data_IF_298734365775
#
_entry.id   IF_298734365775
#
_cell.length_a   1.000
_cell.length_b   1.000
_cell.length_c   1.000
_cell.angle_alpha   90.00
_cell.angle_beta   90.00
_cell.angle_gamma   90.00
#
_symmetry.space_group_name_H-M   'P 1'
#
loop_
_entity.id
_entity.type
_entity.pdbx_description
1 polymer ?
#
# COMPACT_ATOMS: atom_id res chain seq x y z
N UNK A 1 35.58 1.51 0.79
CA UNK A 1 35.67 0.31 -0.49
C UNK A 1 37.57 0.58 -0.54
N UNK A 2 37.75 -1.41 -0.89
CA UNK A 2 38.93 -1.90 -0.44
C UNK A 2 39.28 -1.41 -2.52
N UNK A 3 38.66 -1.91 -3.11
CA UNK A 3 39.01 -1.83 -4.39
C UNK A 3 38.40 -0.68 -5.64
N UNK A 4 37.01 0.30 -4.83
CA UNK A 4 37.12 1.29 -5.82
C UNK A 4 36.00 0.52 -7.07
N UNK A 5 35.73 -0.76 -6.58
CA UNK A 5 34.54 -1.11 -7.69
C UNK A 5 33.50 -2.05 -6.98
N UNK A 6 32.37 -1.91 -7.07
CA UNK A 6 31.52 -2.48 -6.79
C UNK A 6 31.69 -3.99 -7.43
N UNK A 7 31.45 -4.83 -6.30
CA UNK A 7 31.06 -6.75 -6.69
C UNK A 7 29.83 -7.25 -7.29
N UNK A 8 30.34 -8.41 -8.09
CA UNK A 8 29.13 -8.60 -8.56
C UNK A 8 28.60 -9.40 -7.65
N UNK A 9 26.89 -9.46 -7.92
CA UNK A 9 25.57 -9.82 -7.02
C UNK A 9 25.14 -10.97 -7.55
N UNK A 10 25.07 -11.71 -7.33
CA UNK A 10 24.10 -13.18 -7.91
C UNK A 10 23.06 -13.19 -6.78
N UNK A 11 22.24 -14.23 -7.46
CA UNK A 11 20.70 -14.51 -6.70
C UNK A 11 20.74 -16.00 -6.77
N UNK A 12 20.88 -16.96 -6.19
CA UNK A 12 20.79 -18.46 -6.51
C UNK A 12 19.26 -18.30 -6.58
N UNK A 13 18.10 -19.14 -6.83
CA UNK A 13 16.57 -19.43 -7.08
C UNK A 13 16.96 -20.94 -6.90
N UNK A 14 16.15 -21.01 -5.37
CA UNK A 14 15.99 -22.36 -5.26
C UNK A 14 14.41 -23.29 -5.18
N UNK A 15 13.20 -22.24 -5.87
CA UNK A 15 11.69 -21.95 -5.49
C UNK A 15 11.86 -24.00 -6.16
N UNK A 16 12.39 -23.96 -7.60
CA UNK A 16 12.71 -25.23 -8.04
C UNK A 16 13.89 -26.41 -7.58
N UNK A 17 13.62 -27.28 -7.03
CA UNK A 17 14.84 -27.68 -6.23
C UNK A 17 15.19 -29.19 -7.10
N UNK A 18 14.95 -28.95 -8.68
CA UNK A 18 15.31 -29.86 -9.58
C UNK A 18 15.73 -28.94 -10.62
N UNK A 19 15.59 -27.75 -10.93
CA UNK A 19 16.47 -26.33 -11.39
C UNK A 19 16.90 -25.41 -10.43
N UNK A 20 18.34 -25.53 -10.02
CA UNK A 20 18.63 -24.67 -9.57
C UNK A 20 19.32 -23.65 -10.36
N UNK A 21 19.11 -22.08 -10.47
CA UNK A 21 19.34 -21.44 -11.08
C UNK A 21 20.25 -20.44 -10.57
N UNK A 22 21.35 -19.98 -10.87
CA UNK A 22 21.94 -18.61 -10.45
C UNK A 22 21.61 -17.34 -11.62
N UNK A 23 21.52 -16.44 -11.04
CA UNK A 23 21.20 -15.15 -12.04
C UNK A 23 21.65 -14.09 -11.18
N UNK A 24 22.08 -13.09 -11.63
CA UNK A 24 22.58 -11.90 -11.24
C UNK A 24 21.44 -11.14 -10.90
N UNK A 25 21.97 -10.33 -9.53
CA UNK A 25 20.43 -9.31 -8.46
C UNK A 25 19.93 -8.48 -9.45
N UNK A 26 20.33 -7.76 -10.15
CA UNK A 26 19.75 -7.14 -11.36
C UNK A 26 18.88 -7.64 -12.25
N UNK A 27 19.31 -8.94 -12.41
CA UNK A 27 18.16 -10.10 -13.32
C UNK A 27 17.02 -10.19 -12.44
N UNK A 28 17.52 -10.74 -11.56
CA UNK A 28 16.27 -11.11 -10.53
C UNK A 28 15.79 -10.08 -10.32
N UNK A 29 16.21 -9.09 -9.72
CA UNK A 29 15.25 -8.17 -9.39
C UNK A 29 14.15 -7.52 -10.61
N UNK A 30 14.64 -7.44 -12.28
CA UNK A 30 13.68 -6.79 -13.06
C UNK A 30 12.35 -8.47 -13.10
N UNK A 31 13.06 -9.32 -13.20
CA UNK A 31 12.38 -10.16 -12.71
C UNK A 31 11.22 -10.32 -12.11
N UNK A 32 11.29 -10.24 -10.93
CA UNK A 32 10.10 -10.02 -9.96
C UNK A 32 9.69 -8.76 -9.82
N UNK A 33 10.06 -7.77 -10.19
CA UNK A 33 9.16 -6.46 -10.54
C UNK A 33 8.49 -7.14 -11.93
N UNK A 34 8.29 -7.34 -12.44
CA UNK A 34 7.90 -7.81 -14.38
C UNK A 34 6.71 -9.10 -13.93
N UNK A 35 7.17 -10.17 -13.07
CA UNK A 35 6.37 -11.16 -12.75
C UNK A 35 5.62 -11.55 -11.65
N UNK A 36 5.45 -10.05 -10.63
CA UNK A 36 4.88 -9.92 -9.73
C UNK A 36 4.53 -8.52 -9.35
N UNK A 37 5.62 -7.35 -9.33
CA UNK A 37 4.34 -6.52 -8.70
C UNK A 37 4.61 -5.11 -9.34
N UNK A 38 4.07 -5.24 -10.67
CA UNK A 38 4.13 -4.77 -11.61
C UNK A 38 2.94 -5.62 -12.59
N UNK A 39 2.50 -7.15 -12.01
CA UNK A 39 1.84 -8.09 -13.38
C UNK A 39 0.11 -8.06 -12.30
N UNK A 40 -0.55 -7.10 -13.72
CA UNK A 40 -2.18 -6.75 -13.48
C UNK A 40 -2.88 -7.81 -12.69
N UNK A 41 -2.58 -9.04 -12.54
CA UNK A 41 -3.11 -10.26 -11.80
C UNK A 41 -2.87 -9.98 -10.36
N UNK A 42 -1.43 -9.52 -10.20
CA UNK A 42 -0.79 -9.88 -8.70
C UNK A 42 -1.69 -8.24 -7.97
N UNK A 43 -1.48 -7.21 -8.46
CA UNK A 43 -2.11 -6.03 -8.45
C UNK A 43 -3.53 -5.89 -8.31
N UNK A 44 -4.22 -6.73 -8.82
CA UNK A 44 -6.10 -6.66 -8.61
C UNK A 44 -6.30 -8.10 -7.66
N UNK A 45 -5.45 -8.72 -7.25
CA UNK A 45 -5.06 -9.51 -5.92
C UNK A 45 -5.22 -8.50 -4.83
N UNK A 46 -4.35 -7.44 -4.71
CA UNK A 46 -3.91 -6.83 -3.76
C UNK A 46 -4.95 -5.87 -3.90
N UNK A 47 -5.79 -5.50 -4.80
CA UNK A 47 -7.02 -4.45 -4.76
C UNK A 47 -8.17 -5.23 -3.92
N UNK A 48 -8.08 -6.32 -4.49
CA UNK A 48 -9.42 -7.60 -3.10
C UNK A 48 -8.98 -7.45 -1.73
N UNK A 49 -7.94 -7.60 -1.04
CA UNK A 49 -7.43 -7.30 -0.37
C UNK A 49 -7.61 -5.71 0.28
N UNK A 50 -8.05 -5.26 0.21
CA UNK A 50 -8.14 -3.71 0.19
C UNK A 50 -6.91 -2.78 0.90
N UNK A 51 -7.24 -2.26 2.46
CA UNK A 51 -6.17 -1.69 2.85
C UNK A 51 -4.58 -2.41 2.98
N UNK A 52 -4.73 -3.71 3.30
CA UNK A 52 -3.47 -4.72 3.65
C UNK A 52 -2.89 -4.82 1.98
N UNK A 53 -3.70 -4.79 0.99
CA UNK A 53 -3.16 -4.66 -0.41
C UNK A 53 -1.93 -3.36 -0.68
N UNK A 54 -2.34 -2.33 -0.08
CA UNK A 54 -1.48 -1.12 -0.75
C UNK A 54 -0.77 -0.97 0.29
N UNK A 55 -0.59 -1.51 1.34
CA UNK A 55 0.97 -1.54 2.32
C UNK A 55 1.63 -2.50 1.62
N UNK A 56 1.35 -3.51 0.50
CA UNK A 56 2.63 -4.54 -0.43
C UNK A 56 2.90 -3.45 -1.58
N UNK A 57 1.74 -2.58 -1.76
CA UNK A 57 2.68 -1.69 -2.98
C UNK A 57 4.09 -0.71 -2.73
N UNK A 58 3.36 -0.08 -1.51
CA UNK A 58 4.37 0.52 -0.43
C UNK A 58 5.68 -0.30 -0.24
N UNK A 59 5.19 -1.50 0.49
CA UNK A 59 6.54 -2.16 0.22
C UNK A 59 7.20 -2.30 -0.93
N UNK A 60 6.44 -3.02 -1.77
CA UNK A 60 7.40 -2.64 -2.88
C UNK A 60 8.72 -1.78 -3.47
N UNK A 61 8.19 -0.49 -3.27
CA UNK A 61 8.72 0.86 -3.43
C UNK A 61 9.88 1.07 -2.40
N UNK A 62 9.87 0.72 -0.90
CA UNK A 62 10.71 0.61 0.28
C UNK A 62 11.80 -0.54 -0.31
N UNK A 63 11.29 -1.85 -0.69
CA UNK A 63 12.54 -2.71 -1.37
C UNK A 63 13.19 -2.29 -2.06
N UNK A 64 12.27 -1.21 -3.18
CA UNK A 64 12.84 -1.04 -4.57
C UNK A 64 14.55 -0.36 -3.77
N UNK A 65 13.71 0.98 -3.07
CA UNK A 65 15.00 2.16 -2.68
C UNK A 65 16.22 1.17 -1.63
N UNK A 66 15.69 -0.03 -0.60
CA UNK A 66 16.32 -1.11 -0.29
C UNK A 66 17.79 -1.26 -1.07
N UNK A 67 17.55 -1.85 -2.23
CA UNK A 67 18.50 -2.19 -3.26
C UNK A 67 18.70 -0.87 -4.20
N UNK A 68 18.10 -0.09 -4.31
CA UNK A 68 19.18 1.63 -4.58
C UNK A 68 20.40 2.15 -3.98
N UNK A 69 19.76 2.06 -2.92
CA UNK A 69 20.91 2.28 -1.63
C UNK A 69 22.11 1.27 -1.40
N UNK A 70 21.55 0.01 -0.91
CA UNK A 70 22.93 -0.76 -1.04
C UNK A 70 23.63 -1.03 -2.24
N UNK A 71 22.85 -1.39 -3.37
CA UNK A 71 23.46 -1.90 -4.54
C UNK A 71 23.20 -1.31 -5.65
N UNK A 72 23.26 -0.18 -6.06
CA UNK A 72 23.03 0.80 -7.05
C UNK A 72 22.86 0.65 -8.19
N UNK A 73 23.49 -0.57 -8.47
CA UNK A 73 23.99 -0.87 -9.95
C UNK A 73 23.06 -1.84 -10.24
N UNK A 74 22.06 -2.48 -9.21
CA UNK A 74 21.06 -3.60 -9.23
C UNK A 74 19.66 -2.84 -10.10
N UNK A 75 19.50 -1.64 -9.83
CA UNK A 75 18.11 -1.02 -9.66
C UNK A 75 18.19 0.12 -11.33
N UNK A 76 17.84 -0.21 -11.92
CA UNK A 76 17.74 0.61 -13.57
C UNK A 76 16.83 1.65 -13.26
N UNK A 77 16.94 2.58 -14.16
CA UNK A 77 16.02 4.08 -14.29
C UNK A 77 14.68 3.21 -14.57
N UNK A 78 14.62 2.26 -15.25
CA UNK A 78 12.90 2.01 -16.14
C UNK A 78 12.50 1.10 -14.93
N UNK A 79 13.07 0.71 -13.61
CA UNK A 79 12.40 0.08 -12.41
C UNK A 79 11.32 1.18 -11.57
N UNK A 80 11.73 2.56 -11.68
CA UNK A 80 11.05 3.47 -11.38
C UNK A 80 9.80 4.02 -11.92
N UNK A 81 10.38 4.40 -13.22
CA UNK A 81 9.67 4.64 -14.26
C UNK A 81 8.33 3.75 -13.90
N UNK A 82 8.58 2.38 -13.98
CA UNK A 82 7.65 1.39 -14.23
C UNK A 82 6.71 1.42 -13.31
N UNK A 83 6.80 1.29 -12.20
CA UNK A 83 6.30 1.45 -10.80
C UNK A 83 5.40 2.88 -10.93
N UNK A 84 6.25 4.27 -11.40
CA UNK A 84 4.79 5.35 -11.63
C UNK A 84 3.85 5.03 -12.69
N UNK A 85 4.18 4.40 -13.54
CA UNK A 85 3.23 4.00 -14.47
C UNK A 85 2.21 3.25 -14.56
N UNK A 86 2.68 2.53 -14.00
CA UNK A 86 1.50 1.24 -13.41
C UNK A 86 1.05 1.63 -12.45
N UNK A 87 1.42 2.48 -11.29
CA UNK A 87 0.81 3.01 -9.89
C UNK A 87 0.24 4.59 -10.22
N UNK A 88 0.43 5.37 -10.39
CA UNK A 88 0.30 6.51 -10.70
C UNK A 88 -0.57 7.22 -12.30
N UNK A 89 0.00 6.66 -13.00
CA UNK A 89 -0.61 6.75 -13.95
C UNK A 89 -1.71 5.29 -14.36
N UNK A 90 -1.67 4.74 -13.90
CA UNK A 90 -2.79 3.13 -13.97
C UNK A 90 -2.71 2.47 -15.41
N UNK A 91 -1.43 2.11 -15.86
CA UNK A 91 -1.21 1.96 -17.53
C UNK A 91 -1.84 0.45 -17.39
N UNK A 92 -2.48 -0.19 -16.57
CA UNK A 92 -3.36 -1.28 -17.21
C UNK A 92 -5.26 -1.08 -16.83
N UNK A 93 -5.33 0.48 -16.50
CA UNK A 93 -6.51 0.64 -16.13
C UNK A 93 -7.25 0.07 -15.54
N UNK A 94 -6.63 -0.32 -14.05
CA UNK A 94 -7.03 -1.00 -13.16
C UNK A 94 -7.99 -0.58 -11.81
N UNK A 95 -7.79 0.93 -11.76
CA UNK A 95 -8.20 1.91 -10.93
C UNK A 95 -7.52 1.80 -9.79
N UNK A 96 -5.90 2.12 -9.83
CA UNK A 96 -4.72 1.40 -9.34
C UNK A 96 -5.15 2.86 -8.22
N UNK A 97 -5.09 4.03 -8.91
CA UNK A 97 -4.81 5.39 -7.87
C UNK A 97 -6.16 5.51 -7.21
N UNK A 98 -7.20 5.51 -7.68
CA UNK A 98 -8.33 5.36 -6.84
C UNK A 98 -8.55 4.33 -5.34
N UNK A 99 -7.89 3.13 -5.94
CA UNK A 99 -7.65 2.08 -5.02
C UNK A 99 -6.96 2.86 -3.95
N UNK A 100 -5.76 3.13 -4.15
CA UNK A 100 -4.80 3.63 -3.29
C UNK A 100 -5.22 4.79 -2.44
N UNK A 101 -5.59 6.04 -2.91
CA UNK A 101 -6.54 6.83 -2.52
C UNK A 101 -7.80 7.19 -1.67
N UNK A 102 -8.58 5.81 -2.06
CA UNK A 102 -9.22 5.27 -1.63
C UNK A 102 -9.59 4.71 0.07
N UNK A 103 -8.20 3.24 -0.45
CA UNK A 103 -8.03 2.47 0.78
C UNK A 103 -6.78 2.92 1.75
N UNK A 104 -5.55 3.42 1.28
CA UNK A 104 -4.95 3.96 2.22
C UNK A 104 -3.94 5.23 1.94
N UNK A 105 -4.48 6.45 1.90
CA UNK A 105 -3.87 7.50 1.57
C UNK A 105 -2.71 7.72 1.93
N UNK A 106 -2.15 7.31 3.48
CA UNK A 106 -0.90 7.67 3.76
C UNK A 106 0.10 6.55 3.22
N UNK A 107 -0.21 5.52 2.88
CA UNK A 107 0.82 4.29 1.93
C UNK A 107 0.97 4.69 0.64
N UNK A 108 -0.12 5.27 0.02
CA UNK A 108 -0.05 6.41 -1.39
C UNK A 108 1.32 7.40 -1.29
N UNK A 109 0.67 8.54 -0.23
CA UNK A 109 1.62 9.67 -0.13
C UNK A 109 2.81 9.23 0.03
N UNK A 110 3.55 7.50 1.14
CA UNK A 110 4.98 7.59 1.27
C UNK A 110 5.59 6.60 -0.07
N UNK A 111 4.26 5.50 -0.46
CA UNK A 111 4.97 5.38 -2.15
C UNK A 111 5.52 6.69 -2.98
N UNK A 112 4.92 7.73 -3.19
CA UNK A 112 5.43 8.47 -4.04
C UNK A 112 6.17 9.38 -3.32
N UNK A 113 6.33 9.56 -2.30
CA UNK A 113 7.29 10.19 -1.51
C UNK A 113 8.76 9.28 -1.58
N UNK A 114 8.29 7.97 -1.48
CA UNK A 114 9.62 7.57 -2.35
C UNK A 114 10.65 7.80 -3.75
N UNK A 115 9.32 7.49 -4.45
CA UNK A 115 9.70 7.73 -5.87
C UNK A 115 10.49 9.00 -6.18
N UNK A 116 9.83 10.13 -5.30
CA UNK A 116 10.48 11.51 -5.33
C UNK A 116 11.66 11.54 -4.99
N UNK A 117 11.91 10.79 -3.93
CA UNK A 117 13.40 10.58 -3.25
C UNK A 117 14.27 9.85 -4.28
N UNK A 118 13.85 9.28 -5.26
CA UNK A 118 14.57 8.84 -6.08
C UNK A 118 15.24 9.43 -6.88
N UNK A 119 13.90 10.49 -7.33
CA UNK A 119 14.17 11.67 -8.14
C UNK A 119 15.71 12.33 -7.71
N UNK A 120 14.75 13.15 -6.72
CA UNK A 120 16.04 14.12 -5.67
C UNK A 120 17.16 14.16 -5.73
N UNK A 121 17.43 12.55 -5.46
CA UNK A 121 18.49 11.92 -5.14
C UNK A 121 19.51 11.45 -6.48
N UNK A 122 19.03 11.54 -7.80
CA UNK A 122 19.40 11.19 -8.98
C UNK A 122 19.69 10.05 -9.50
N UNK A 123 19.26 9.01 -8.68
CA UNK A 123 19.00 7.64 -9.04
C UNK A 123 17.77 7.45 -10.07
N UNK A 124 16.51 8.37 -10.08
CA UNK A 124 15.67 8.31 -11.57
C UNK A 124 15.66 9.20 -11.74
N UNK A 125 15.94 9.50 -13.57
CA UNK A 125 15.65 11.00 -14.54
C UNK A 125 14.32 10.81 -15.04
N UNK A 126 13.34 10.60 -14.72
CA UNK A 126 12.46 10.96 -15.45
C UNK A 126 12.02 12.07 -16.64
N UNK A 127 11.47 12.02 -17.30
CA UNK A 127 11.08 12.97 -18.45
C UNK A 127 10.47 13.96 -17.81
N UNK A 128 10.53 15.13 -17.77
CA UNK A 128 9.70 16.08 -17.45
C UNK A 128 7.79 16.14 -16.74
N UNK A 129 7.50 15.52 -18.14
CA UNK A 129 5.88 15.18 -18.21
C UNK A 129 5.53 14.45 -16.57
N UNK A 130 6.37 13.47 -16.58
CA UNK A 130 6.58 12.26 -15.36
C UNK A 130 7.04 12.77 -14.23
N UNK A 131 7.78 13.63 -14.31
CA UNK A 131 8.31 14.54 -12.59
C UNK A 131 7.41 15.38 -12.62
N UNK A 132 6.60 16.11 -13.11
CA UNK A 132 5.55 17.26 -13.21
C UNK A 132 4.08 16.27 -12.39
N UNK A 133 4.00 15.35 -12.84
CA UNK A 133 3.06 14.24 -12.61
C UNK A 133 3.12 14.03 -10.93
N UNK A 134 4.52 12.97 -10.85
CA UNK A 134 4.52 12.85 -9.62
C UNK A 134 4.23 14.08 -8.36
N UNK A 135 5.35 14.75 -8.92
CA UNK A 135 5.17 16.58 -8.23
C UNK A 135 3.73 16.54 -7.72
N UNK A 136 2.78 16.40 -8.50
CA UNK A 136 1.63 17.04 -8.53
C UNK A 136 0.67 15.85 -7.73
N UNK A 137 0.98 14.75 -7.99
CA UNK A 137 0.14 13.85 -7.30
C UNK A 137 0.92 13.92 -5.69
N UNK A 138 1.82 13.77 -5.45
CA UNK A 138 2.41 13.64 -4.12
C UNK A 138 1.89 14.79 -3.42
N UNK A 139 2.05 15.83 -3.58
CA UNK A 139 1.42 17.26 -3.35
C UNK A 139 0.26 17.49 -2.97
N UNK A 140 -1.21 16.78 -4.15
CA UNK A 140 -2.14 16.47 -4.00
C UNK A 140 -2.64 15.69 -2.82
N UNK A 141 -1.49 14.23 -2.46
CA UNK A 141 -1.67 13.11 -1.41
C UNK A 141 -1.43 13.40 -0.37
N UNK A 142 -0.32 14.42 -0.19
CA UNK A 142 -0.07 14.86 1.47
C UNK A 142 -1.07 16.06 1.95
N UNK A 143 -1.70 16.60 1.11
CA UNK A 143 -2.87 17.69 1.58
C UNK A 143 -3.86 16.76 2.16
N UNK A 144 -4.21 15.63 1.42
CA UNK A 144 -5.29 14.60 1.97
C UNK A 144 -5.15 13.90 3.01
N UNK A 145 -3.84 13.53 3.44
CA UNK A 145 -3.50 12.61 4.06
C UNK A 145 -3.24 13.20 5.70
N UNK A 146 -2.81 14.46 5.66
CA UNK A 146 -2.89 15.26 6.93
C UNK A 146 -0.96 14.79 7.89
N UNK A 147 -0.55 14.28 7.05
CA UNK A 147 0.81 12.76 7.32
C UNK A 147 1.65 14.33 8.56
N UNK A 148 1.72 14.22 9.27
CA UNK A 148 3.00 15.01 9.94
C UNK A 148 4.28 14.55 10.41
N UNK A 149 4.37 13.31 9.98
CA UNK A 149 6.08 12.71 9.54
C UNK A 149 6.05 12.30 8.26
N UNK A 150 6.76 13.74 7.97
CA UNK A 150 6.84 13.30 6.03
C UNK A 150 8.19 13.60 6.11
N UNK A 151 9.03 13.20 4.85
CA UNK A 151 10.41 13.67 4.43
C UNK A 151 10.60 15.06 4.27
N UNK A 152 10.69 15.94 4.79
CA UNK A 152 11.37 17.67 4.42
C UNK A 152 11.63 17.58 3.54
N UNK A 153 13.19 16.93 3.27
CA UNK A 153 14.25 17.26 1.88
C UNK A 153 13.13 16.44 0.43
N UNK A 154 12.33 15.76 0.86
CA UNK A 154 11.50 15.80 -0.05
C UNK A 154 10.44 16.42 -0.68
N UNK A 155 9.69 17.29 0.80
CA UNK A 155 8.70 18.56 0.11
C UNK A 155 9.42 19.63 -0.07
N UNK A 156 10.68 19.71 0.58
CA UNK A 156 11.57 21.17 -0.44
C UNK A 156 11.62 21.17 -1.31
N UNK A 157 12.47 19.90 -1.97
CA UNK A 157 12.22 19.39 -3.45
C UNK A 157 10.87 19.61 -4.43
N UNK A 158 9.69 18.92 -4.40
CA UNK A 158 8.55 18.94 -4.53
C UNK A 158 7.83 20.17 -4.75
N UNK A 159 7.79 20.74 -3.54
CA UNK A 159 7.55 22.59 -3.35
C UNK A 159 8.65 23.28 -4.61
N UNK A 160 9.78 23.26 -4.79
CA UNK A 160 10.79 23.60 -5.70
C UNK A 160 10.19 23.36 -7.16
N UNK A 161 10.04 22.36 -7.33
CA UNK A 161 9.66 21.59 -8.76
C UNK A 161 8.27 22.33 -9.02
N UNK A 162 7.67 22.70 -8.23
CA UNK A 162 6.41 23.36 -8.30
C UNK A 162 6.41 24.53 -8.71
N UNK A 163 7.48 25.30 -8.07
CA UNK A 163 7.47 26.69 -8.40
C UNK A 163 8.03 26.93 -9.80
N UNK A 164 9.39 25.87 -10.69
CA UNK A 164 9.27 25.81 -11.50
C UNK A 164 8.61 25.79 -13.07
N UNK A 165 7.31 25.21 -12.52
CA UNK A 165 6.47 25.10 -13.68
C UNK A 165 4.65 25.69 -12.82
N UNK A 166 4.84 26.90 -13.44
CA UNK A 166 3.73 27.78 -12.47
C UNK A 166 2.16 28.23 -13.38
N UNK A 167 2.42 26.51 -14.90
CA UNK A 167 1.13 26.79 -15.67
C UNK A 167 -0.15 25.58 -14.77
N UNK A 168 -0.10 25.46 -13.50
CA UNK A 168 -0.98 24.58 -13.10
C UNK A 168 -1.76 25.36 -11.79
N UNK A 169 -1.14 26.88 -11.76
CA UNK A 169 -2.17 27.56 -10.50
C UNK A 169 -2.60 28.68 -11.02
N UNK A 170 -2.93 28.63 -12.21
CA UNK A 170 -3.61 29.61 -12.94
C UNK A 170 -5.12 29.44 -13.60
N UNK A 171 -6.00 28.76 -12.50
CA UNK A 171 -7.47 28.49 -12.86
C UNK A 171 -8.06 28.57 -11.68
N UNK A 172 -8.13 29.73 -10.81
CA UNK A 172 -9.24 30.27 -9.57
C UNK A 172 -8.37 31.44 -8.89
N UNK A 173 -8.30 32.73 -9.87
CA UNK A 173 -8.48 33.93 -9.34
C UNK A 173 -8.75 35.05 -10.25
N UNK A 174 -10.23 34.76 -10.94
CA UNK A 174 -10.36 35.81 -11.62
C UNK A 174 -11.53 36.49 -10.61
N UNK A 175 -10.63 37.76 -9.96
CA UNK A 175 -11.34 38.79 -9.21
C UNK A 175 -13.33 39.36 -10.27
N UNK A 176 -14.53 39.91 -9.87
CA UNK A 176 -14.46 40.84 -9.75
C UNK A 176 -14.39 41.86 -8.59
N UNK A 177 -14.21 43.30 -9.10
CA UNK A 177 -14.62 44.36 -8.26
C UNK A 177 -15.51 44.57 -7.28
N UNK A 178 -15.54 44.99 -5.94
CA UNK A 178 -16.06 46.08 -5.20
C UNK A 178 -17.21 47.04 -5.71
N UNK A 179 -18.29 46.33 -4.94
CA UNK A 179 -18.99 48.17 -4.89
C UNK A 179 -20.03 47.67 -3.75
N UNK A 180 -19.80 48.72 -3.12
CA UNK A 180 -19.95 48.75 -1.71
C UNK A 180 -21.63 49.09 -1.81
N UNK A 181 -22.29 48.96 -0.90
CA UNK A 181 -23.47 48.95 -0.91
C UNK A 181 -23.93 48.92 1.43
N UNK A 182 -23.95 49.87 1.49
CA UNK A 182 -24.48 49.85 3.08
C UNK A 182 -25.63 49.35 3.41
N UNK A 183 -26.15 48.45 4.45
CA UNK A 183 -27.48 48.32 4.67
C UNK A 183 -26.91 47.97 6.68
N UNK A 184 -28.41 48.76 7.27
CA UNK A 184 -27.72 48.80 8.61
C UNK A 184 -27.69 47.92 9.44
N UNK A 185 -26.78 47.98 10.39
CA UNK A 185 -26.75 47.05 11.90
C UNK A 185 -28.00 46.80 12.44
N UNK A 186 -28.12 45.41 13.01
CA UNK A 186 -28.96 45.22 13.87
C UNK A 186 -28.28 44.29 15.03
N UNK A 187 -28.52 44.66 16.14
CA UNK A 187 -27.61 43.95 17.37
C UNK A 187 -28.26 42.86 17.38
N UNK A 188 -26.97 41.89 17.74
CA UNK A 188 -26.84 40.52 18.07
C UNK A 188 -26.06 39.90 18.87
N UNK A 189 -26.84 39.50 20.03
CA UNK A 189 -25.69 39.31 21.38
C UNK A 189 -24.34 38.05 20.90
N UNK A 190 -23.28 38.24 21.76
CA UNK A 190 -22.39 37.01 21.41
C UNK A 190 -22.94 35.72 22.11
N UNK A 191 -22.77 34.98 21.30
CA UNK A 191 -23.22 33.36 21.89
C UNK A 191 -21.82 33.21 21.36
N UNK A 192 -21.31 32.38 22.72
CA UNK A 192 -19.90 31.74 23.00
C UNK A 192 -19.80 30.88 22.01
N UNK A 193 -18.22 31.58 21.79
CA UNK A 193 -17.07 29.72 20.55
C UNK A 193 -17.40 28.58 21.47
N UNK A 194 -18.17 27.58 20.69
CA UNK A 194 -18.03 26.28 20.93
C UNK A 194 -16.61 25.69 20.77
N UNK A 195 -15.85 25.45 21.93
CA UNK A 195 -14.73 24.78 22.21
C UNK A 195 -14.89 23.61 21.19
N UNK A 196 -14.38 23.47 19.77
CA UNK A 196 -14.93 21.67 19.55
C UNK A 196 -14.09 20.83 20.38
N UNK A 197 -14.35 20.17 21.04
CA UNK A 197 -14.07 19.28 22.22
C UNK A 197 -13.59 18.02 21.44
N UNK A 198 -12.47 17.78 21.01
CA UNK A 198 -11.77 16.77 20.69
C UNK A 198 -12.25 15.29 20.91
N UNK A 199 -12.53 14.19 20.40
CA UNK A 199 -12.08 13.21 20.40
C UNK A 199 -11.97 12.91 21.23
N UNK A 200 -12.82 12.67 23.14
CA UNK A 200 -11.94 12.00 24.00
C UNK A 200 -12.06 10.23 24.05
N UNK A 201 -10.83 9.99 23.79
CA UNK A 201 -10.52 8.21 23.54
C UNK A 201 -11.18 7.86 25.09
N UNK A 202 -12.75 7.17 25.39
CA UNK A 202 -12.41 6.64 25.74
C UNK A 202 -11.92 5.18 26.44
N UNK A 203 -11.13 4.57 27.32
CA UNK A 203 -10.97 3.40 27.38
C UNK A 203 -12.06 2.07 27.36
N UNK A 204 -12.08 1.61 26.07
CA UNK A 204 -12.96 0.79 26.04
C UNK A 204 -12.44 -0.50 26.84
N UNK A 205 -13.13 -0.85 28.11
CA UNK A 205 -12.58 -1.60 28.87
C UNK A 205 -13.08 -3.51 28.15
N UNK A 206 -12.16 -4.32 27.31
CA UNK A 206 -12.64 -5.10 26.81
C UNK A 206 -13.45 -6.14 27.21
N UNK A 207 -14.65 -5.85 27.02
CA UNK A 207 -15.67 -7.04 27.47
C UNK A 207 -15.49 -8.42 27.30
N UNK A 208 -15.56 -8.96 28.17
CA UNK A 208 -14.90 -10.78 28.08
C UNK A 208 -15.46 -11.08 27.34
N UNK A 209 -15.07 -11.82 26.26
CA UNK A 209 -15.84 -12.57 25.33
C UNK A 209 -16.52 -13.49 25.73
N UNK A 210 -17.80 -13.57 26.20
CA UNK A 210 -19.20 -14.79 26.28
C UNK A 210 -18.50 -16.25 26.23
N UNK A 211 -17.97 -16.49 27.32
CA UNK A 211 -16.97 -17.72 27.42
C UNK A 211 -18.58 -18.84 26.60
N UNK A 212 -18.04 -19.96 25.41
CA UNK A 212 -18.90 -20.61 25.07
C UNK A 212 -18.92 -21.81 26.17
N UNK A 213 -20.35 -21.76 26.56
CA UNK A 213 -20.64 -22.37 27.42
C UNK A 213 -20.39 -24.43 26.80
N UNK A 214 -19.34 -24.24 28.30
CA UNK A 214 -18.61 -25.93 28.03
C UNK A 214 -19.27 -27.13 27.79
N UNK A 215 -20.91 -27.09 28.39
CA UNK A 215 -22.04 -27.57 27.69
C UNK A 215 -22.07 -27.62 26.27
N UNK A 216 -21.67 -26.84 25.37
CA UNK A 216 -21.89 -26.96 24.20
C UNK A 216 -20.80 -28.04 23.47
N UNK A 217 -19.53 -27.71 23.91
CA UNK A 217 -18.01 -28.34 24.03
C UNK A 217 -18.19 -29.80 24.24
N UNK A 218 -19.04 -30.17 25.15
CA UNK A 218 -19.15 -31.79 25.84
C UNK A 218 -20.56 -32.31 24.65
N UNK A 219 -21.49 -31.55 24.05
CA UNK A 219 -22.56 -32.36 23.73
C UNK A 219 -21.98 -32.81 21.98
N UNK A 220 -21.09 -32.14 21.54
CA UNK A 220 -20.06 -32.10 20.16
C UNK A 220 -19.65 -33.30 20.34
N UNK A 221 -18.62 -33.56 21.69
CA UNK A 221 -17.79 -34.76 21.47
C UNK A 221 -18.78 -36.16 21.72
N UNK A 222 -19.95 -36.16 21.94
CA UNK A 222 -20.58 -37.06 22.33
C UNK A 222 -21.53 -37.44 20.84
N UNK A 223 -21.78 -36.57 20.13
CA UNK A 223 -21.95 -36.99 18.79
C UNK A 223 -21.03 -37.63 18.35
N UNK A 224 -20.21 -37.24 18.21
CA UNK A 224 -18.64 -37.69 17.28
C UNK A 224 -18.56 -39.30 17.90
N UNK A 225 -18.70 -39.18 19.25
CA UNK A 225 -18.36 -40.76 19.75
C UNK A 225 -19.44 -41.65 19.32
N UNK A 226 -20.74 -41.05 19.45
CA UNK A 226 -22.07 -42.08 18.98
C UNK A 226 -21.76 -42.17 17.29
N UNK A 227 -20.80 -41.42 16.43
CA UNK A 227 -21.17 -41.69 14.93
C UNK A 227 -20.06 -43.39 15.36
N UNK A 228 -18.63 -43.20 15.69
CA UNK A 228 -17.97 -43.66 15.58
C UNK A 228 -18.68 -44.98 16.01
N UNK A 229 -19.23 -45.13 17.37
CA UNK A 229 -19.49 -46.44 17.50
C UNK A 229 -20.78 -47.17 16.76
N UNK A 230 -21.31 -46.36 16.07
CA UNK A 230 -22.53 -47.03 14.81
C UNK A 230 -21.43 -47.53 13.73
N UNK A 231 -20.98 -46.81 13.67
CA UNK A 231 -19.51 -47.33 12.52
C UNK A 231 -18.88 -48.61 12.72
N UNK A 232 -18.60 -48.18 13.81
CA UNK A 232 -17.80 -50.01 14.18
C UNK A 232 -18.76 -51.26 14.53
N UNK A 233 -20.22 -50.75 15.04
CA UNK A 233 -21.04 -52.02 15.43
C UNK A 233 -21.53 -52.17 14.00
N UNK A 234 -22.07 -51.65 12.66
CA UNK A 234 -22.14 -51.78 11.44
C UNK A 234 -21.08 -52.42 11.16
N UNK A 235 -19.74 -52.46 11.09
CA UNK A 235 -18.29 -53.19 10.84
C UNK A 235 -18.10 -54.39 11.19
N UNK A 236 -18.68 -54.07 12.17
CA UNK A 236 -18.70 -55.58 13.24
C UNK A 236 -19.50 -57.00 12.81
N UNK A 237 -20.88 -56.25 12.68
CA UNK A 237 -22.04 -56.96 11.98
C UNK A 237 -22.07 -56.99 10.43
N UNK A 238 -21.34 -56.21 9.66
CA UNK A 238 -20.89 -57.18 8.31
C UNK A 238 -19.85 -58.28 8.50
N UNK A 239 -18.58 -58.41 9.58
CA UNK A 239 -18.13 -59.16 9.19
C UNK A 239 -18.65 -60.57 10.24
N UNK A 240 -19.44 -60.36 10.81
CA UNK A 240 -20.45 -61.85 11.32
C UNK A 240 -21.03 -62.55 9.93
N UNK A 241 -21.09 -61.41 8.91
CA UNK A 241 -22.12 -62.17 8.04
C UNK A 241 -21.29 -62.78 7.02
N UNK A 242 -20.21 -62.26 6.98
CA UNK A 242 -18.80 -63.02 5.97
C UNK A 242 -18.77 -64.39 6.28
N UNK A 243 -18.77 -64.19 7.84
CA UNK A 243 -18.08 -66.03 8.39
C UNK A 243 -19.48 -66.95 8.59
N UNK A 244 -20.75 -66.35 7.69
CA UNK A 244 -21.63 -67.72 7.86
C UNK A 244 -22.21 -67.97 6.54
N UNK A 245 -21.51 -67.03 5.61
CA UNK A 245 -21.38 -67.87 3.86
C UNK A 245 -20.13 -68.59 3.58
#
# INVERSE_FOLDING_TARGET
>A
QLTGKDPALYVQNLRDTTEVTTESASSAIAKEMQTRYLHPQWITAQKAEGYSGTLQVLKTAQFLWGWQVTAPQTVRQDHWQSLHNVYVRDQYKLGTREWLEGSNRAAFAQTLERMLDAVRLNYWQPDDATKRELTQAYNESMKATGLRESNKAVQRFAAAQSSLNPSSSQSAAAKPAQQAQAIPTKEAKPELQEIIKGLKLELQESQPKPAMSVVNSLAALWVVALLLGLGAWQQSRRWRQIKLA
#
